data_IF_931707356034
#
_entry.id   IF_931707356034
#
_cell.length_a   1.000
_cell.length_b   1.000
_cell.length_c   1.000
_cell.angle_alpha   90.00
_cell.angle_beta   90.00
_cell.angle_gamma   90.00
#
_symmetry.space_group_name_H-M   'P 1'
#
loop_
_entity.id
_entity.type
_entity.pdbx_description
1 polymer ?
#
# COMPACT_ATOMS: atom_id res chain seq x y z
N UNK A 1 -9.05 -1.37 -21.91
CA UNK A 1 -8.56 -0.75 -21.71
C UNK A 1 -7.64 -0.43 -20.68
N UNK A 2 -6.92 -0.11 -20.82
CA UNK A 2 -6.10 0.30 -19.62
C UNK A 2 -5.55 1.77 -19.51
N UNK A 3 -6.15 2.04 -18.32
CA UNK A 3 -6.52 3.40 -17.68
C UNK A 3 -5.55 3.41 -16.10
N UNK A 4 -5.31 5.11 -16.35
CA UNK A 4 -4.24 5.56 -15.45
C UNK A 4 -4.51 5.50 -13.65
N UNK A 5 -4.15 5.12 -13.15
CA UNK A 5 -4.32 5.05 -11.61
C UNK A 5 -3.29 6.02 -11.01
N UNK A 6 -3.58 7.22 -9.91
CA UNK A 6 -2.62 7.61 -9.52
C UNK A 6 -3.10 8.22 -8.45
N UNK A 7 -3.11 7.91 -7.30
CA UNK A 7 -3.39 7.96 -5.79
C UNK A 7 -2.84 8.03 -4.80
N UNK A 8 -2.97 9.40 -3.49
CA UNK A 8 -2.22 9.27 -2.52
C UNK A 8 -3.23 8.86 -1.70
N UNK A 9 -2.41 7.66 -0.46
CA UNK A 9 -2.67 7.42 0.59
C UNK A 9 -2.19 7.33 1.87
N UNK A 10 -3.11 7.69 2.69
CA UNK A 10 -2.01 8.42 3.88
C UNK A 10 -2.75 7.65 5.04
N UNK A 11 -1.97 6.60 5.98
CA UNK A 11 -1.98 5.90 6.95
C UNK A 11 -1.49 6.09 7.99
N UNK A 12 -2.07 5.39 9.00
CA UNK A 12 -1.26 5.56 10.35
C UNK A 12 -1.16 3.90 10.78
N UNK A 13 0.42 3.31 10.94
CA UNK A 13 0.39 1.95 10.97
C UNK A 13 0.95 1.68 12.63
N UNK A 14 0.81 0.36 13.01
CA UNK A 14 1.71 -0.16 13.93
C UNK A 14 2.48 -1.26 13.75
N UNK A 15 3.64 -1.33 14.50
CA UNK A 15 4.91 -2.00 13.79
C UNK A 15 4.74 -3.47 15.13
N UNK A 16 4.66 -5.06 15.51
CA UNK A 16 4.79 -5.35 16.32
C UNK A 16 6.27 -6.50 15.88
N UNK A 17 7.42 -6.30 16.73
CA UNK A 17 8.69 -7.21 16.82
C UNK A 17 8.75 -8.40 16.82
N UNK A 18 8.82 -9.13 15.99
CA UNK A 18 9.06 -10.53 16.27
C UNK A 18 10.49 -11.31 16.54
N UNK A 19 11.82 -10.55 16.03
CA UNK A 19 12.75 -10.67 16.16
C UNK A 19 13.82 -9.58 16.02
N UNK A 20 14.75 -9.10 16.87
CA UNK A 20 15.50 -7.91 16.73
C UNK A 20 17.25 -8.05 16.91
N UNK A 21 17.99 -8.18 16.38
CA UNK A 21 19.44 -8.37 16.33
C UNK A 21 20.39 -7.45 15.28
N UNK A 22 21.86 -7.13 15.77
CA UNK A 22 22.48 -5.69 15.19
C UNK A 22 22.02 -6.07 13.74
N UNK A 23 22.19 -7.33 13.21
CA UNK A 23 22.13 -7.58 11.47
C UNK A 23 20.99 -7.83 11.04
N UNK A 24 19.82 -7.87 11.76
CA UNK A 24 18.37 -8.78 11.29
C UNK A 24 16.98 -7.96 12.08
N UNK A 25 16.16 -7.11 11.62
CA UNK A 25 15.09 -6.70 12.18
C UNK A 25 13.83 -7.22 11.73
N UNK A 26 12.80 -8.08 11.97
CA UNK A 26 11.52 -9.28 11.42
C UNK A 26 10.42 -8.47 12.61
N UNK A 27 9.66 -8.11 11.20
CA UNK A 27 8.08 -7.35 12.06
C UNK A 27 6.85 -7.88 10.92
N UNK A 28 6.00 -7.58 11.92
CA UNK A 28 4.76 -7.30 11.02
C UNK A 28 4.27 -6.04 10.94
N UNK A 29 3.43 -5.41 10.18
CA UNK A 29 2.67 -4.39 10.31
C UNK A 29 1.23 -4.50 10.24
N UNK A 30 0.55 -3.71 10.43
CA UNK A 30 -1.06 -3.62 10.58
C UNK A 30 -1.44 -1.58 10.62
N UNK A 31 -2.21 -1.48 9.30
CA UNK A 31 -2.37 -0.03 8.96
C UNK A 31 -3.46 0.59 8.30
N UNK A 32 -3.97 1.47 8.79
CA UNK A 32 -4.98 1.71 8.21
C UNK A 32 -5.01 3.21 7.66
N UNK A 33 -6.51 3.71 6.83
CA UNK A 33 -6.24 4.96 6.53
C UNK A 33 -7.24 5.28 5.45
N UNK A 34 -6.91 6.21 4.43
CA UNK A 34 -7.57 6.93 3.34
C UNK A 34 -6.65 7.12 2.24
N UNK A 35 -7.39 7.32 1.13
CA UNK A 35 -6.94 6.90 -0.04
C UNK A 35 -7.69 8.50 -1.01
N UNK A 36 -6.99 8.92 -1.33
CA UNK A 36 -7.24 9.79 -2.61
C UNK A 36 -6.76 10.26 -4.01
N UNK A 37 -7.56 10.01 -4.84
CA UNK A 37 -7.74 10.50 -6.40
C UNK A 37 -6.88 11.87 -6.78
N UNK A 38 -5.17 11.19 -6.95
CA UNK A 38 -4.51 13.15 -8.32
C UNK A 38 -5.19 12.99 -9.43
N UNK A 39 -6.17 12.72 -9.97
CA UNK A 39 -6.58 12.30 -10.93
C UNK A 39 -8.13 13.21 -11.13
N UNK A 40 -7.91 13.92 -12.47
CA UNK A 40 -9.42 14.30 -12.98
C UNK A 40 -10.80 14.09 -12.50
N UNK A 41 -10.57 12.23 -13.11
CA UNK A 41 -11.59 11.32 -12.88
C UNK A 41 -12.22 10.81 -11.70
N UNK A 42 -11.67 11.43 -10.76
CA UNK A 42 -11.66 10.98 -9.48
C UNK A 42 -11.98 9.50 -9.20
N UNK A 43 -11.39 8.44 -10.38
CA UNK A 43 -11.42 7.14 -9.97
C UNK A 43 -10.33 6.77 -8.54
N UNK A 44 -10.77 5.83 -7.48
CA UNK A 44 -10.51 5.46 -6.42
C UNK A 44 -10.24 6.86 -6.00
N UNK A 45 -11.09 7.48 -5.69
CA UNK A 45 -10.95 8.61 -4.47
C UNK A 45 -12.20 8.38 -3.29
N UNK A 46 -11.33 8.41 -1.84
CA UNK A 46 -12.12 8.58 -0.50
C UNK A 46 -12.28 7.15 -0.56
N UNK A 47 -11.25 6.31 -0.88
CA UNK A 47 -10.95 4.67 -0.64
C UNK A 47 -10.84 4.85 0.74
N UNK A 48 -11.27 3.81 1.72
CA UNK A 48 -10.54 3.68 3.50
C UNK A 48 -9.87 2.30 3.01
N UNK A 49 -9.22 2.25 3.89
CA UNK A 49 -8.22 1.00 3.48
C UNK A 49 -7.56 0.71 5.05
N UNK A 50 -7.90 -1.12 5.31
CA UNK A 50 -7.11 -1.84 5.88
C UNK A 50 -5.95 -2.64 5.27
N UNK A 51 -4.55 -2.89 5.51
CA UNK A 51 -3.51 -3.34 5.25
C UNK A 51 -3.20 -4.15 6.34
N UNK A 52 -2.29 -5.19 6.08
CA UNK A 52 -1.26 -5.81 6.97
C UNK A 52 0.25 -6.26 5.94
N UNK A 53 0.95 -7.10 6.72
CA UNK A 53 2.19 -6.76 5.87
C UNK A 53 3.57 -8.02 7.04
N UNK A 54 4.44 -7.87 6.29
CA UNK A 54 5.64 -8.89 7.14
C UNK A 54 6.81 -7.70 6.56
N UNK A 55 8.08 -7.64 7.17
CA UNK A 55 8.97 -7.21 6.63
C UNK A 55 10.48 -7.34 7.39
N UNK A 56 11.39 -7.40 6.68
CA UNK A 56 12.95 -7.56 7.58
C UNK A 56 13.68 -6.87 6.71
N UNK A 57 14.48 -5.83 7.84
CA UNK A 57 15.30 -4.70 7.63
C UNK A 57 16.75 -5.67 8.03
N UNK A 58 17.63 -5.54 7.01
CA UNK A 58 18.93 -5.79 7.04
C UNK A 58 19.92 -4.94 7.65
N UNK A 59 21.31 -5.20 8.42
CA UNK A 59 22.07 -3.95 8.95
C UNK A 59 22.72 -3.30 7.82
N UNK A 60 22.80 -3.61 7.07
CA UNK A 60 23.22 -3.08 5.82
C UNK A 60 22.07 -1.82 5.09
N UNK A 61 20.70 -1.71 5.48
CA UNK A 61 19.61 -1.07 5.37
C UNK A 61 18.86 -1.45 4.32
N UNK A 62 19.20 -2.61 3.48
CA UNK A 62 18.06 -3.21 2.51
C UNK A 62 17.03 -4.10 3.57
N UNK A 63 15.95 -3.47 2.84
CA UNK A 63 14.81 -3.97 3.27
C UNK A 63 14.04 -4.74 2.40
N UNK A 64 13.26 -5.49 2.90
CA UNK A 64 12.35 -6.43 2.28
C UNK A 64 10.69 -6.23 2.88
N UNK A 65 10.09 -6.04 2.18
CA UNK A 65 8.40 -6.03 2.98
C UNK A 65 7.91 -7.19 1.45
N UNK A 66 6.91 -7.25 1.99
CA UNK A 66 5.27 -8.05 1.61
C UNK A 66 4.10 -7.46 2.80
N UNK A 67 2.95 -7.40 1.86
CA UNK A 67 1.99 -7.11 2.74
C UNK A 67 0.70 -7.22 1.44
N UNK A 68 -0.84 -6.79 1.73
CA UNK A 68 -1.87 -7.08 1.34
C UNK A 68 -2.98 -6.03 1.88
N UNK A 69 -3.55 -5.23 0.46
CA UNK A 69 -4.25 -4.24 1.21
C UNK A 69 -5.95 -4.51 0.74
N UNK A 70 -6.66 -4.04 1.69
CA UNK A 70 -7.66 -4.30 1.74
C UNK A 70 -8.49 -2.76 1.66
N UNK A 71 -8.51 -2.07 0.07
CA UNK A 71 -9.31 -1.13 -0.24
C UNK A 71 -10.90 -1.03 -0.32
N UNK A 72 -11.71 -0.36 0.35
CA UNK A 72 -12.88 -0.31 0.56
C UNK A 72 -13.36 1.14 -0.08
N UNK A 73 -14.47 1.32 -1.11
CA UNK A 73 -14.80 2.65 -1.86
C UNK A 73 -16.09 2.96 -1.17
N UNK A 74 -16.51 4.21 -1.24
CA UNK A 74 -17.63 4.65 -0.85
C UNK A 74 -18.92 4.15 -0.91
N UNK A 75 -19.06 2.93 -2.28
CA UNK A 75 -20.71 2.32 -2.44
C UNK A 75 -20.00 1.01 -1.44
N UNK A 76 -18.94 0.89 -0.80
CA UNK A 76 -18.86 -0.56 -0.44
C UNK A 76 -18.30 -1.71 -1.21
N UNK A 77 -17.63 -1.13 -2.44
CA UNK A 77 -17.49 -1.97 -3.39
C UNK A 77 -15.65 -2.76 -2.44
N UNK A 78 -14.92 -3.57 -2.80
CA UNK A 78 -14.22 -4.11 -2.25
C UNK A 78 -13.06 -3.95 -3.11
N UNK A 79 -11.56 -3.51 -2.98
CA UNK A 79 -10.14 -4.43 -4.12
C UNK A 79 -9.28 -4.49 -2.84
N UNK A 80 -8.68 -5.50 -3.83
CA UNK A 80 -7.23 -6.19 -2.85
C UNK A 80 -6.72 -6.05 -3.63
N UNK A 81 -5.07 -5.59 -3.38
CA UNK A 81 -3.70 -5.31 -3.43
C UNK A 81 -2.73 -5.78 -2.99
N UNK A 82 -1.40 -6.33 -3.97
CA UNK A 82 -0.41 -7.14 -2.89
C UNK A 82 0.52 -5.72 -3.23
N UNK A 83 1.44 -5.68 -2.06
CA UNK A 83 2.38 -4.39 -2.54
C UNK A 83 3.90 -5.41 -2.04
N UNK A 84 4.93 -5.22 -2.50
CA UNK A 84 6.36 -6.22 -2.85
C UNK A 84 7.51 -4.95 -2.63
N UNK A 85 8.27 -5.30 -1.79
CA UNK A 85 9.68 -4.64 -1.72
C UNK A 85 10.61 -5.86 -1.98
N UNK A 86 11.42 -5.83 -2.54
CA UNK A 86 12.28 -6.86 -2.85
C UNK A 86 13.67 -6.41 -2.21
N UNK A 87 14.79 -7.29 -2.20
CA UNK A 87 15.84 -6.68 -1.62
C UNK A 87 16.96 -6.04 -2.65
N UNK A 88 16.22 -6.28 -3.76
CA UNK A 88 16.98 -5.84 -5.09
C UNK A 88 16.15 -4.55 -5.65
N UNK A 89 15.07 -4.37 -5.23
CA UNK A 89 14.27 -3.32 -5.95
C UNK A 89 14.76 -1.60 -5.50
N UNK A 90 15.06 -0.91 -6.14
CA UNK A 90 15.03 0.61 -6.20
C UNK A 90 14.41 0.96 -4.84
N UNK A 91 14.10 2.37 -4.97
CA UNK A 91 13.49 3.09 -4.04
C UNK A 91 12.05 2.87 -4.15
N UNK A 92 11.57 2.48 -5.18
CA UNK A 92 10.19 2.17 -4.96
C UNK A 92 9.91 0.76 -5.45
N UNK A 93 8.45 0.34 -4.33
CA UNK A 93 8.09 -0.85 -4.23
C UNK A 93 6.96 -1.09 -5.24
N UNK A 94 6.39 -2.55 -5.68
CA UNK A 94 5.45 -2.83 -6.70
C UNK A 94 4.32 -2.95 -6.33
N UNK A 95 3.35 -3.22 -6.42
CA UNK A 95 1.95 -3.54 -6.26
C UNK A 95 1.04 -4.05 -8.01
N UNK A 96 -0.08 -4.92 -6.97
CA UNK A 96 -0.74 -5.12 -8.59
C UNK A 96 -2.11 -5.66 -7.55
N UNK A 97 -3.30 -5.41 -8.47
CA UNK A 97 -4.68 -6.16 -8.12
C UNK A 97 -4.79 -7.47 -7.74
N UNK A 98 -4.86 -7.91 -7.00
CA UNK A 98 -5.65 -9.13 -6.58
C UNK A 98 -6.69 -9.93 -6.71
N UNK A 99 -7.63 -8.76 -6.52
CA UNK A 99 -9.45 -9.00 -6.15
C UNK A 99 -9.66 -7.96 -6.38
N UNK A 100 -11.21 -7.86 -6.89
CA UNK A 100 -12.18 -6.84 -6.77
C UNK A 100 -13.36 -6.80 -6.50
N UNK A 101 -14.25 -6.12 -6.32
CA UNK A 101 -15.83 -6.91 -6.26
C UNK A 101 -17.18 -5.56 -6.53
N UNK A 102 -17.99 -6.28 -6.89
CA UNK A 102 -19.17 -5.34 -7.50
C UNK A 102 -19.01 -4.13 -8.78
N UNK A 103 -18.58 -3.29 -8.98
CA UNK A 103 -18.06 -2.25 -10.07
C UNK A 103 -16.42 -2.73 -10.13
N UNK A 104 -15.86 -2.89 -9.31
CA UNK A 104 -14.26 -3.60 -9.54
C UNK A 104 -14.19 -4.40 -9.66
N UNK A 105 -15.37 -6.03 -9.93
CA UNK A 105 -15.19 -6.97 -10.25
C UNK A 105 -13.97 -7.63 -11.62
N UNK A 106 -13.33 -8.35 -10.94
CA UNK A 106 -12.53 -8.67 -12.44
C UNK A 106 -11.14 -7.47 -12.91
N UNK A 107 -11.08 -6.75 -12.08
CA UNK A 107 -10.02 -5.41 -12.28
C UNK A 107 -8.30 -6.10 -12.09
N UNK A 108 -7.96 -5.83 -13.23
CA UNK A 108 -6.22 -6.18 -12.77
C UNK A 108 -5.37 -4.97 -13.34
N UNK A 109 -4.44 -5.20 -12.97
CA UNK A 109 -3.05 -3.94 -13.16
C UNK A 109 -2.03 -3.96 -12.33
N UNK A 110 -1.19 -2.94 -12.21
CA UNK A 110 -0.39 -2.95 -11.39
C UNK A 110 0.27 -1.62 -11.19
N UNK A 111 1.63 -1.33 -10.89
CA UNK A 111 2.55 -0.50 -10.84
C UNK A 111 3.63 -0.55 -9.75
N UNK A 112 3.60 1.18 -9.47
CA UNK A 112 4.98 1.75 -8.26
C UNK A 112 3.95 2.37 -7.17
N UNK A 113 4.79 2.00 -6.11
CA UNK A 113 4.69 2.41 -4.70
C UNK A 113 5.89 3.44 -4.44
N UNK A 114 5.85 4.54 -3.88
CA UNK A 114 6.65 5.75 -3.01
C UNK A 114 6.41 6.19 -2.15
N UNK A 115 7.18 6.95 -1.23
CA UNK A 115 6.86 7.43 -0.17
C UNK A 115 6.58 9.21 -0.57
N UNK A 116 5.72 9.05 -0.07
CA UNK A 116 5.06 11.16 -0.86
C UNK A 116 5.01 12.13 0.79
N UNK A 117 5.32 11.77 1.61
CA UNK A 117 5.29 12.19 3.02
C UNK A 117 5.84 11.54 4.22
N UNK A 118 6.60 11.47 5.06
CA UNK A 118 6.72 11.12 6.67
C UNK A 118 6.25 12.07 7.43
N UNK A 119 5.14 11.88 8.45
CA UNK A 119 4.99 12.47 9.80
C UNK A 119 5.37 12.06 11.24
N UNK A 120 5.27 13.04 11.97
CA UNK A 120 5.97 12.79 13.46
C UNK A 120 4.54 11.85 13.74
N UNK A 121 4.74 11.30 14.42
CA UNK A 121 3.67 10.47 15.37
C UNK A 121 2.83 11.01 16.49
N UNK A 122 1.64 11.19 16.29
CA UNK A 122 0.56 11.78 17.09
C UNK A 122 0.10 10.82 18.43
N UNK A 123 0.04 9.52 17.66
CA UNK A 123 0.15 8.41 18.50
C UNK A 123 1.18 7.68 19.38
N UNK A 124 1.45 7.34 20.36
CA UNK A 124 2.75 6.55 21.07
C UNK A 124 2.53 5.06 20.13
N UNK A 125 4.24 4.76 19.81
CA UNK A 125 3.69 3.37 18.98
C UNK A 125 3.13 2.70 17.60
N UNK A 126 2.30 4.30 17.33
CA UNK A 126 2.58 4.50 15.72
C UNK A 126 3.23 5.24 14.84
N UNK A 127 3.40 5.20 13.60
CA UNK A 127 4.23 5.61 12.08
C UNK A 127 2.79 6.38 11.72
N UNK A 128 3.26 7.46 11.02
CA UNK A 128 2.42 8.25 9.98
C UNK A 128 3.04 8.73 8.68
N UNK A 129 2.36 8.07 7.89
CA UNK A 129 2.91 8.84 6.24
C UNK A 129 1.76 8.62 5.48
N UNK A 130 2.61 9.18 3.99
CA UNK A 130 1.81 8.80 2.81
C UNK A 130 2.22 7.99 2.12
N UNK A 131 1.80 7.43 1.21
CA UNK A 131 2.39 6.81 0.00
C UNK A 131 1.38 7.11 -1.30
N UNK A 132 2.81 7.64 -2.51
CA UNK A 132 1.55 7.51 -3.57
C UNK A 132 1.49 6.27 -4.42
N UNK A 133 1.28 5.80 -5.08
CA UNK A 133 0.20 5.26 -5.82
C UNK A 133 0.12 5.08 -7.51
N UNK A 134 0.98 5.01 -8.21
CA UNK A 134 1.06 5.13 -9.57
C UNK A 134 0.64 3.83 -10.26
N UNK A 135 0.34 3.62 -11.80
CA UNK A 135 0.35 2.59 -12.64
C UNK A 135 -1.05 2.58 -13.37
N UNK A 136 -1.37 1.36 -13.90
CA UNK A 136 -2.54 1.18 -14.51
C UNK A 136 -3.45 0.20 -14.16
N UNK A 137 -4.92 0.46 -14.54
CA UNK A 137 -6.03 -0.56 -14.19
C UNK A 137 -6.89 -0.93 -15.57
N UNK A 138 -7.43 -2.26 -15.26
CA UNK A 138 -8.34 -2.69 -16.48
C UNK A 138 -9.28 -3.56 -15.89
N UNK A 139 -10.57 -2.85 -16.29
CA UNK A 139 -11.95 -3.94 -15.97
C UNK A 139 -12.58 -4.51 -17.23
N UNK A 140 -12.99 -5.80 -16.96
CA UNK A 140 -13.83 -6.48 -18.24
C UNK A 140 -14.53 -5.52 -18.76
N UNK A 141 -15.02 -5.81 -20.02
CA UNK A 141 -16.20 -5.16 -20.59
C UNK A 141 -17.09 -5.92 -20.44
#
# INVERSE_FOLDING_TARGET
QAEPIDITYCLSLTTTMVSETQELSIHSFDFKGIARSNLENKAFDNLTFHGIGVGRDLGDKRKHRYGYIKFMDPDGDILVTENLRTLDAELDSDWNFLQGTGKWKGIKGGGKLRTAAGGKPITPGTVQGCIRMTGTFELPK
#
